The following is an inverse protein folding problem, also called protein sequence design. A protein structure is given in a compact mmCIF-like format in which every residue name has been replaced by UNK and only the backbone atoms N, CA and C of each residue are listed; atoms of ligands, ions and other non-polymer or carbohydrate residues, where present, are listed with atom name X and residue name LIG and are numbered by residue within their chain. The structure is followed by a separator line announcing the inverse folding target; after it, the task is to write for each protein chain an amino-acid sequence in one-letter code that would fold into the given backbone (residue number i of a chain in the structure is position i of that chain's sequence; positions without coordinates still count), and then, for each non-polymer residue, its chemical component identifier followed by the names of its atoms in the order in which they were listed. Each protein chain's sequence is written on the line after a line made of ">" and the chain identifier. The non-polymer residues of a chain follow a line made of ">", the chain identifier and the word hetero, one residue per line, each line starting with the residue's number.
data_IF_010657086610
#
_entry.id   IF_010657086610
#
_cell.length_a   1.000
_cell.length_b   1.000
_cell.length_c   1.000
_cell.angle_alpha   90.00
_cell.angle_beta   90.00
_cell.angle_gamma   90.00
#
_symmetry.space_group_name_H-M   'P 1'
#
loop_
_entity.id
_entity.type
_entity.pdbx_description
1 polymer ?
#
# COMPACT_ATOMS: atom_id res chain seq x y z
N UNK A 1 -7.17 -2.42 -6.57
CA UNK A 1 -7.58 -0.83 -7.18
C UNK A 1 -6.32 -0.31 -8.30
N UNK A 2 -7.36 0.34 -9.60
CA UNK A 2 -6.51 0.23 -10.86
C UNK A 2 -5.87 1.65 -10.80
N UNK A 3 -6.29 2.75 -10.10
CA UNK A 3 -5.97 4.02 -10.17
C UNK A 3 -6.93 4.67 -11.10
N UNK A 4 -7.37 6.13 -11.23
CA UNK A 4 -7.93 6.64 -11.93
C UNK A 4 -7.26 7.63 -13.17
N UNK A 5 -8.31 7.42 -14.25
CA UNK A 5 -7.94 7.95 -15.43
C UNK A 5 -7.09 8.96 -15.44
N UNK A 6 -7.08 10.15 -14.61
CA UNK A 6 -6.46 11.46 -14.59
C UNK A 6 -5.18 11.25 -14.21
N UNK A 7 -5.05 9.98 -13.63
CA UNK A 7 -3.12 9.54 -12.82
C UNK A 7 -2.74 8.60 -14.17
N UNK A 8 -3.24 8.32 -15.22
CA UNK A 8 -2.25 7.49 -16.30
C UNK A 8 -2.34 8.64 -17.39
N UNK A 9 -3.09 9.90 -17.40
CA UNK A 9 -2.95 10.66 -18.59
C UNK A 9 -2.14 11.81 -17.55
N UNK A 10 -1.90 11.84 -16.90
CA UNK A 10 -0.75 12.91 -16.29
C UNK A 10 0.60 12.38 -16.45
N UNK A 11 0.62 10.92 -16.63
CA UNK A 11 1.91 10.16 -16.89
C UNK A 11 2.49 10.31 -18.73
N UNK A 12 1.02 10.46 -19.47
CA UNK A 12 1.57 10.92 -20.41
C UNK A 12 2.24 12.23 -20.98
N UNK A 13 1.21 13.22 -20.33
CA UNK A 13 1.22 14.61 -20.93
C UNK A 13 2.74 14.77 -19.65
N UNK A 14 2.77 14.79 -18.85
CA UNK A 14 3.92 15.25 -17.42
C UNK A 14 5.47 14.64 -18.37
N UNK A 15 5.21 13.49 -18.71
CA UNK A 15 6.51 12.78 -18.67
C UNK A 15 6.58 11.96 -20.14
N UNK A 16 5.76 12.43 -21.13
CA UNK A 16 5.97 11.49 -22.66
C UNK A 16 5.68 10.58 -22.85
N UNK A 17 5.00 9.68 -22.17
CA UNK A 17 4.80 8.49 -22.13
C UNK A 17 3.44 8.32 -22.62
N UNK A 18 3.17 9.15 -23.87
CA UNK A 18 1.57 8.35 -24.67
C UNK A 18 1.72 7.23 -24.39
N UNK A 19 2.13 5.81 -24.54
CA UNK A 19 1.84 4.62 -24.34
C UNK A 19 1.15 4.74 -23.20
N UNK A 20 1.02 5.14 -22.33
CA UNK A 20 0.94 4.64 -21.01
C UNK A 20 -0.46 5.89 -20.39
N UNK A 21 -1.12 6.69 -21.58
CA UNK A 21 -2.17 7.01 -20.82
C UNK A 21 -3.50 5.94 -20.83
N UNK A 22 -4.30 6.64 -19.89
CA UNK A 22 -5.57 5.89 -19.95
C UNK A 22 -6.17 5.17 -21.17
N UNK A 23 -6.30 5.22 -22.08
CA UNK A 23 -6.99 5.51 -23.09
C UNK A 23 -6.38 3.84 -23.82
N UNK A 24 -5.02 4.21 -23.84
CA UNK A 24 -3.79 2.81 -24.18
C UNK A 24 -3.38 1.56 -22.78
N UNK A 25 -2.86 2.17 -21.59
CA UNK A 25 -2.69 1.59 -20.58
C UNK A 25 -4.11 0.69 -20.04
N UNK A 26 -5.37 1.92 -19.46
CA UNK A 26 -6.38 1.96 -18.06
C UNK A 26 -6.56 0.91 -18.93
N UNK A 27 -7.41 0.43 -20.48
CA UNK A 27 -8.28 -0.16 -21.12
C UNK A 27 -7.68 -1.65 -20.98
N UNK A 28 -6.32 -1.93 -21.28
CA UNK A 28 -5.48 -3.23 -21.12
C UNK A 28 -5.65 -3.50 -19.39
N UNK A 29 -5.62 -3.11 -18.52
CA UNK A 29 -5.31 -3.41 -17.40
C UNK A 29 -6.92 -3.02 -16.86
N UNK A 30 -8.15 -2.75 -17.75
CA UNK A 30 -9.85 -2.88 -17.61
C UNK A 30 -9.68 -4.44 -18.01
N UNK A 31 -9.29 -4.85 -19.06
CA UNK A 31 -9.60 -6.43 -19.56
C UNK A 31 -9.32 -7.15 -18.96
N UNK A 32 -7.69 -7.30 -18.49
CA UNK A 32 -7.04 -8.49 -17.27
C UNK A 32 -8.08 -8.42 -16.03
N UNK A 33 -8.47 -7.13 -15.22
CA UNK A 33 -9.17 -7.34 -14.52
C UNK A 33 -10.60 -7.76 -14.26
N UNK A 34 -11.38 -7.00 -15.76
CA UNK A 34 -12.69 -7.85 -15.64
C UNK A 34 -12.66 -9.63 -16.34
N UNK A 35 -12.01 -10.02 -16.60
CA UNK A 35 -11.51 -11.18 -16.91
C UNK A 35 -11.30 -11.95 -15.50
N UNK A 36 -11.19 -11.60 -14.88
CA UNK A 36 -11.05 -12.09 -13.52
C UNK A 36 -12.33 -11.85 -12.41
N UNK A 37 -13.22 -10.63 -12.75
CA UNK A 37 -14.63 -10.55 -12.41
C UNK A 37 -15.39 -12.12 -12.92
N UNK A 38 -15.13 -12.60 -14.20
CA UNK A 38 -16.14 -13.30 -14.83
C UNK A 38 -16.49 -14.65 -13.85
N UNK A 39 -17.82 -15.10 -13.69
CA UNK A 39 -18.33 -15.83 -12.58
C UNK A 39 -17.60 -17.44 -13.76
N UNK A 40 -17.54 -17.59 -15.12
CA UNK A 40 -17.09 -19.20 -15.75
C UNK A 40 -16.31 -19.38 -16.13
N UNK A 41 -15.26 -18.48 -15.65
CA UNK A 41 -13.56 -19.72 -15.57
C UNK A 41 -13.85 -20.41 -14.13
N UNK A 42 -13.94 -21.77 -14.48
CA UNK A 42 -13.28 -23.00 -13.72
C UNK A 42 -12.21 -22.95 -13.50
N UNK A 43 -11.78 -22.31 -11.94
CA UNK A 43 -10.38 -22.94 -12.14
C UNK A 43 -9.24 -21.40 -12.22
N UNK A 44 -8.10 -21.08 -11.87
CA UNK A 44 -6.93 -19.92 -12.22
C UNK A 44 -6.38 -20.40 -13.70
N UNK A 45 -6.87 -19.69 -14.78
CA UNK A 45 -6.24 -19.59 -15.53
C UNK A 45 -4.97 -18.74 -15.66
N UNK A 46 -3.62 -19.87 -15.76
CA UNK A 46 -2.62 -19.00 -15.60
C UNK A 46 -2.23 -17.63 -16.61
N UNK A 47 -2.20 -16.37 -15.80
CA UNK A 47 -1.82 -15.78 -16.09
C UNK A 47 -2.52 -14.42 -15.25
N UNK A 48 -3.38 -14.26 -14.55
CA UNK A 48 -4.53 -13.41 -14.10
C UNK A 48 -4.82 -13.21 -12.67
N UNK A 49 -4.59 -12.41 -11.84
CA UNK A 49 -4.70 -11.87 -10.61
C UNK A 49 -6.70 -11.91 -10.39
N UNK A 50 -6.97 -13.12 -9.50
CA UNK A 50 -8.37 -12.71 -9.18
C UNK A 50 -8.61 -11.55 -8.19
N UNK A 51 -10.15 -11.31 -8.57
CA UNK A 51 -10.76 -10.75 -7.57
C UNK A 51 -12.33 -10.78 -7.72
N UNK A 52 -13.03 -10.83 -6.35
CA UNK A 52 -13.84 -11.29 -6.03
C UNK A 52 -14.89 -10.34 -5.61
N UNK A 53 -15.53 -9.63 -6.69
CA UNK A 53 -16.41 -8.59 -5.98
C UNK A 53 -17.78 -8.83 -5.25
N UNK A 54 -18.02 -10.06 -5.13
CA UNK A 54 -19.37 -10.69 -4.79
C UNK A 54 -18.97 -11.19 -2.79
N UNK A 55 -17.49 -10.83 -2.35
CA UNK A 55 -17.69 -11.22 -1.53
C UNK A 55 -18.18 -9.72 -0.55
N UNK A 56 -17.52 -8.19 -1.01
CA UNK A 56 -18.59 -7.17 -0.24
C UNK A 56 -19.87 -7.38 -0.63
N UNK A 57 -20.83 -7.88 -1.28
CA UNK A 57 -22.33 -7.42 -1.59
C UNK A 57 -22.54 -8.48 -0.68
N UNK A 58 -22.02 -9.24 -0.03
CA UNK A 58 -22.54 -10.52 1.05
C UNK A 58 -21.64 -10.86 2.32
N UNK A 59 -21.04 -9.56 3.00
CA UNK A 59 -20.72 -9.54 4.38
C UNK A 59 -20.90 -10.48 5.04
N UNK A 60 -20.47 -11.33 5.33
CA UNK A 60 -21.19 -12.09 6.51
C UNK A 60 -22.42 -11.00 7.79
N UNK A 61 -23.11 -11.15 8.55
CA UNK A 61 -23.86 -10.09 9.11
C UNK A 61 -22.47 -9.47 10.11
N UNK A 62 -21.49 -10.42 10.04
CA UNK A 62 -20.61 -9.47 11.00
C UNK A 62 -19.68 -8.19 10.98
N UNK A 63 -19.71 -7.52 9.76
CA UNK A 63 -19.44 -6.13 9.34
C UNK A 63 -20.43 -5.44 8.80
N UNK A 64 -21.79 -6.05 8.89
CA UNK A 64 -22.53 -4.89 7.93
C UNK A 64 -23.20 -3.71 8.64
N UNK A 65 -22.84 -3.97 9.55
CA UNK A 65 -23.02 -2.09 10.80
C UNK A 65 -22.01 -1.31 10.13
N UNK A 66 -20.86 -1.60 10.17
CA UNK A 66 -19.46 -1.04 9.83
C UNK A 66 -19.76 -0.04 8.42
N UNK A 67 -20.29 -1.01 7.48
CA UNK A 67 -20.23 -0.36 6.21
C UNK A 67 -21.62 0.62 5.88
N UNK A 68 -22.53 0.05 6.62
CA UNK A 68 -23.59 0.33 6.21
C UNK A 68 -23.88 1.84 6.44
N UNK A 69 -22.95 2.04 8.07
CA UNK A 69 -23.11 3.40 8.88
C UNK A 69 -22.14 4.49 8.24
N UNK A 70 -21.07 3.94 7.81
CA UNK A 70 -19.81 4.51 6.95
C UNK A 70 -20.83 5.31 5.77
N UNK A 71 -21.65 4.27 5.19
CA UNK A 71 -22.31 5.32 3.79
C UNK A 71 -23.36 5.91 4.43
N UNK A 72 -24.03 5.86 4.90
CA UNK A 72 -25.03 6.58 5.71
C UNK A 72 -24.20 8.17 5.66
N UNK A 73 -22.88 8.21 6.58
CA UNK A 73 -22.16 9.02 7.19
C UNK A 73 -21.61 9.96 5.63
N UNK A 74 -20.91 9.01 4.51
CA UNK A 74 -20.91 9.52 3.38
C UNK A 74 -21.55 9.78 2.91
N UNK A 75 -23.08 9.35 2.52
CA UNK A 75 -23.99 10.65 2.05
C UNK A 75 -24.68 12.00 2.85
N UNK A 76 -24.25 12.20 4.16
CA UNK A 76 -24.58 13.07 4.59
C UNK A 76 -23.99 14.26 4.44
N UNK A 77 -22.60 13.96 4.35
CA UNK A 77 -21.17 14.44 3.77
C UNK A 77 -21.67 15.25 2.22
N UNK A 78 -23.00 14.27 1.18
CA UNK A 78 -23.04 14.70 0.11
C UNK A 78 -21.78 13.69 -0.80
N UNK A 79 -21.22 12.73 -0.40
CA UNK A 79 -20.68 11.77 -0.79
C UNK A 79 -21.31 11.11 -1.69
N UNK A 80 -21.15 10.63 -3.22
CA UNK A 80 -22.00 9.41 -3.73
C UNK A 80 -21.34 8.42 -3.42
N UNK A 81 -22.02 6.95 -3.27
CA UNK A 81 -21.53 6.14 -2.66
C UNK A 81 -21.08 4.82 -4.08
N UNK A 82 -19.89 4.63 -4.14
CA UNK A 82 -19.91 3.57 -5.70
C UNK A 82 -19.41 2.84 -5.45
N UNK A 83 -19.89 1.00 -5.93
CA UNK A 83 -19.77 0.08 -6.13
C UNK A 83 -18.28 -0.68 -6.37
N UNK A 84 -18.30 0.56 -7.50
CA UNK A 84 -16.93 -0.19 -8.29
C UNK A 84 -15.96 0.87 -8.11
N UNK A 85 -15.09 0.64 -7.18
CA UNK A 85 -13.66 1.66 -7.22
C UNK A 85 -12.80 1.74 -8.58
N UNK A 86 -13.50 0.69 -9.93
CA UNK A 86 -12.34 0.94 -10.97
C UNK A 86 -13.25 1.29 -12.25
N UNK A 87 -14.56 1.97 -12.08
CA UNK A 87 -15.55 2.45 -12.58
C UNK A 87 -14.66 3.86 -13.49
N UNK A 88 -14.25 3.66 -14.73
CA UNK A 88 -13.65 4.78 -15.06
C UNK A 88 -14.54 6.13 -15.57
N UNK A 89 -15.48 6.33 -15.36
CA UNK A 89 -16.61 7.18 -14.97
C UNK A 89 -17.21 7.54 -13.59
N UNK A 90 -16.55 6.75 -12.92
CA UNK A 90 -16.58 7.23 -11.58
C UNK A 90 -16.46 8.40 -11.15
N UNK A 91 -17.41 9.22 -9.83
CA UNK A 91 -16.54 10.87 -9.84
C UNK A 91 -15.04 10.43 -8.98
N UNK A 92 -14.17 11.31 -9.16
CA UNK A 92 -13.06 11.59 -8.57
C UNK A 92 -13.14 11.22 -6.52
N UNK A 93 -13.94 11.67 -6.68
CA UNK A 93 -14.34 11.82 -4.97
C UNK A 93 -15.26 11.17 -4.65
N UNK A 94 -15.71 10.69 -3.67
CA UNK A 94 -16.55 9.27 -3.18
C UNK A 94 -16.13 8.29 -1.82
N UNK A 95 -17.09 7.52 -1.30
CA UNK A 95 -17.03 6.43 -0.60
C UNK A 95 -17.30 5.02 -1.72
N UNK A 96 -16.28 4.63 -1.54
CA UNK A 96 -15.51 3.35 -3.04
C UNK A 96 -15.48 2.08 -1.83
N UNK A 97 -16.66 0.94 -2.81
CA UNK A 97 -16.11 -0.55 -1.94
C UNK A 97 -14.79 -0.98 -3.30
N UNK A 98 -14.26 -1.27 -2.12
CA UNK A 98 -12.63 -1.72 -3.10
C UNK A 98 -12.32 -3.21 -3.31
N UNK A 99 -12.06 -3.64 -4.64
CA UNK A 99 -11.71 -4.77 -4.36
C UNK A 99 -11.04 -5.33 -3.79
N UNK A 100 -10.53 -6.21 -3.42
CA UNK A 100 -9.33 -7.27 -2.92
C UNK A 100 -9.29 -8.55 -4.15
N UNK A 101 -7.95 -8.07 -3.99
CA UNK A 101 -6.78 -10.11 -4.35
C UNK A 101 -7.08 -11.02 -3.13
N UNK A 102 -8.30 -11.57 -3.59
CA UNK A 102 -8.75 -12.95 -3.37
C UNK A 102 -9.42 -13.70 -4.00
N UNK A 103 -8.66 -14.98 -4.19
CA UNK A 103 -9.57 -16.05 -5.41
C UNK A 103 -11.00 -16.62 -4.31
N UNK A 104 -11.91 -17.25 -5.63
CA UNK A 104 -12.86 -17.90 -4.56
C UNK A 104 -13.15 -18.44 -3.86
N UNK A 105 -11.79 -18.84 -3.28
CA UNK A 105 -11.52 -20.24 -2.33
C UNK A 105 -10.96 -18.97 -0.94
N UNK A 106 -10.98 -17.80 -0.93
CA UNK A 106 -11.31 -17.06 0.11
C UNK A 106 -9.48 -17.23 0.06
N UNK A 107 -8.88 -17.14 -0.08
CA UNK A 107 -7.32 -17.08 -0.12
C UNK A 107 -6.80 -15.66 -1.55
N UNK A 108 -5.67 -15.25 -0.55
CA UNK A 108 -5.00 -14.49 -1.62
C UNK A 108 -4.30 -14.70 -2.65
N UNK A 109 -4.88 -13.92 -3.29
CA UNK A 109 -4.35 -14.28 -5.03
C UNK A 109 -3.25 -13.21 -5.51
N UNK A 110 -1.73 -13.61 -4.69
CA UNK A 110 -0.64 -13.06 -5.26
C UNK A 110 -0.47 -13.28 -6.53
N UNK A 111 0.66 -12.48 -6.78
CA UNK A 111 1.41 -12.68 -8.81
C UNK A 111 2.26 -14.38 -8.45
N UNK A 112 2.65 -14.62 -7.78
CA UNK A 112 2.96 -15.84 -7.71
C UNK A 112 2.54 -17.08 -7.93
N UNK A 113 0.94 -17.05 -7.42
CA UNK A 113 -0.37 -17.94 -7.57
C UNK A 113 -0.71 -17.85 -9.02
N UNK A 114 -0.77 -16.46 -9.67
CA UNK A 114 -1.73 -16.10 -10.43
C UNK A 114 -0.82 -16.36 -12.03
N UNK A 115 0.25 -15.89 -11.65
CA UNK A 115 1.15 -16.15 -13.11
C UNK A 115 2.75 -17.30 -13.24
N UNK A 116 2.87 -17.77 -11.77
CA UNK A 116 4.16 -18.89 -11.65
C UNK A 116 4.13 -19.39 -10.64
N UNK A 117 2.72 -20.08 -10.79
CA UNK A 117 2.30 -21.29 -8.94
C UNK A 117 3.55 -22.30 -9.66
N UNK A 118 3.91 -23.17 -8.81
CA UNK A 118 4.49 -24.06 -8.32
C UNK A 118 4.72 -25.29 -9.38
N UNK A 119 3.58 -25.95 -9.93
CA UNK A 119 3.21 -26.48 -11.20
C UNK A 119 3.71 -26.27 -12.41
N UNK A 120 3.60 -24.64 -12.59
CA UNK A 120 3.64 -24.28 -13.67
C UNK A 120 5.44 -23.88 -13.80
N UNK A 121 5.90 -23.62 -13.10
CA UNK A 121 7.26 -23.21 -12.46
C UNK A 121 7.69 -24.46 -12.69
N UNK A 122 7.69 -25.82 -12.20
CA UNK A 122 8.01 -26.97 -12.73
C UNK A 122 8.14 -27.11 -14.04
N UNK A 123 6.71 -27.57 -14.66
CA UNK A 123 6.94 -27.54 -15.79
C UNK A 123 7.26 -26.82 -16.71
N UNK A 124 7.96 -25.76 -16.76
CA UNK A 124 8.81 -24.86 -17.43
C UNK A 124 10.39 -24.76 -16.91
N UNK A 125 10.70 -25.54 -15.97
CA UNK A 125 12.04 -25.18 -15.56
C UNK A 125 12.96 -25.31 -16.71
N UNK A 126 13.40 -26.13 -17.66
CA UNK A 126 13.80 -26.45 -19.29
C UNK A 126 14.48 -24.86 -20.02
N UNK A 127 13.33 -24.31 -19.37
CA UNK A 127 13.35 -22.81 -20.39
C UNK A 127 12.79 -21.27 -19.31
N UNK A 128 12.50 -22.24 -18.41
CA UNK A 128 12.19 -20.78 -17.43
C UNK A 128 13.21 -21.60 -16.00
N UNK A 129 14.19 -21.22 -15.92
CA UNK A 129 14.73 -21.16 -14.43
C UNK A 129 14.37 -20.17 -13.54
N UNK A 130 14.30 -20.58 -12.51
CA UNK A 130 13.61 -19.69 -11.04
C UNK A 130 14.69 -20.28 -10.28
N UNK A 131 15.82 -19.32 -9.79
CA UNK A 131 16.61 -19.01 -8.79
C UNK A 131 16.02 -18.50 -7.85
N UNK A 132 15.91 -19.39 -6.34
CA UNK A 132 15.71 -18.54 -4.92
C UNK A 132 16.53 -18.64 -4.18
N UNK A 133 16.76 -17.93 -3.03
CA UNK A 133 17.76 -17.88 -1.72
C UNK A 133 18.75 -16.95 -2.95
N UNK A 134 18.65 -16.24 -4.06
CA UNK A 134 19.54 -15.97 -4.43
C UNK A 134 19.90 -14.24 -4.53
N UNK A 135 20.87 -13.77 -4.16
CA UNK A 135 20.45 -11.98 -4.35
C UNK A 135 21.53 -11.80 -5.39
N UNK A 136 21.07 -11.17 -6.62
CA UNK A 136 21.54 -10.23 -7.28
C UNK A 136 22.09 -9.03 -6.83
N UNK A 137 23.69 -9.11 -6.75
CA UNK A 137 24.16 -7.70 -6.07
C UNK A 137 24.56 -6.31 -7.25
N UNK A 138 24.76 -6.63 -8.50
CA UNK A 138 25.18 -5.64 -9.05
C UNK A 138 25.23 -6.16 -10.71
N UNK A 139 24.85 -5.01 -11.48
CA UNK A 139 24.88 -5.79 -13.47
C UNK A 139 26.51 -5.64 -13.72
N UNK A 140 26.65 -6.79 -14.14
CA UNK A 140 27.85 -6.77 -15.10
C UNK A 140 27.63 -5.86 -16.34
N UNK A 141 28.44 -4.88 -16.41
CA UNK A 141 28.62 -3.49 -17.53
C UNK A 141 29.67 -3.74 -18.60
N UNK A 142 30.03 -3.84 -19.48
CA UNK A 142 30.69 -4.05 -20.86
C UNK A 142 31.55 -2.40 -20.82
N UNK A 143 32.61 -2.78 -20.38
CA UNK A 143 33.46 -0.97 -20.02
C UNK A 143 33.43 -0.44 -21.55
N UNK A 144 33.53 -1.09 -22.68
CA UNK A 144 33.43 -0.57 -23.81
C UNK A 144 32.55 -0.31 -24.36
N UNK A 145 30.83 -0.78 -24.29
CA UNK A 145 30.18 0.08 -24.32
C UNK A 145 28.98 0.14 -23.35
N UNK A 146 28.08 0.65 -23.59
CA UNK A 146 26.90 0.73 -22.61
C UNK A 146 25.88 -0.45 -22.54
N UNK A 147 26.78 -1.54 -22.76
CA UNK A 147 25.61 -2.66 -22.77
C UNK A 147 25.79 -3.59 -21.78
N UNK A 148 24.65 -4.04 -21.67
CA UNK A 148 24.78 -4.91 -19.44
C UNK A 148 24.98 -6.58 -20.21
N UNK A 149 25.53 -6.88 -19.52
CA UNK A 149 25.84 -8.58 -20.41
C UNK A 149 25.32 -9.16 -19.07
N UNK A 150 24.92 -9.15 -18.13
CA UNK A 150 25.14 -10.26 -17.12
C UNK A 150 24.68 -9.41 -16.07
N UNK A 151 23.94 -10.44 -14.79
CA UNK A 151 24.23 -9.86 -13.43
C UNK A 151 25.21 -10.59 -12.50
N UNK A 152 25.81 -9.91 -11.52
CA UNK A 152 26.34 -10.49 -10.58
C UNK A 152 25.28 -11.25 -9.66
N UNK A 153 25.65 -12.32 -8.53
CA UNK A 153 24.95 -13.35 -7.58
C UNK A 153 25.68 -13.01 -5.87
N UNK A 154 25.14 -13.35 -5.00
CA UNK A 154 26.45 -13.18 -3.98
C UNK A 154 26.33 -15.14 -3.65
N UNK A 155 26.49 -15.58 -5.03
CA UNK A 155 27.24 -16.72 -4.93
C UNK A 155 28.31 -17.20 -6.11
N UNK A 156 29.62 -17.61 -6.16
CA UNK A 156 30.52 -17.64 -7.26
C UNK A 156 30.10 -18.16 -8.25
N UNK A 157 29.05 -17.58 -8.95
CA UNK A 157 28.16 -17.78 -10.41
C UNK A 157 28.16 -16.43 -10.41
N UNK A 158 28.23 -15.98 -11.98
CA UNK A 158 27.55 -14.86 -12.18
C UNK A 158 26.46 -15.33 -13.51
N UNK A 159 25.97 -14.66 -13.94
CA UNK A 159 24.36 -15.12 -14.95
C UNK A 159 25.10 -13.93 -16.28
N UNK A 160 25.39 -14.65 -17.41
CA UNK A 160 25.13 -13.99 -18.52
C UNK A 160 23.73 -13.57 -19.29
N UNK A 161 23.10 -12.92 -19.69
CA UNK A 161 22.22 -12.19 -20.35
C UNK A 161 22.43 -12.62 -22.02
N UNK A 162 21.81 -12.93 -23.10
CA UNK A 162 22.35 -12.84 -24.64
C UNK A 162 21.00 -12.32 -24.87
N UNK A 163 19.92 -11.29 -24.56
CA UNK A 163 19.07 -10.11 -24.73
C UNK A 163 19.06 -8.76 -24.08
N UNK A 164 18.38 -9.16 -23.08
CA UNK A 164 17.94 -7.95 -21.83
C UNK A 164 17.86 -8.64 -20.73
N UNK A 165 17.99 -7.78 -19.31
CA UNK A 165 17.91 -7.79 -18.07
C UNK A 165 16.93 -6.65 -17.49
N UNK A 166 15.76 -7.36 -16.97
CA UNK A 166 14.71 -6.78 -16.45
C UNK A 166 14.66 -6.33 -15.20
N UNK A 167 15.21 -5.72 -14.32
CA UNK A 167 15.04 -5.41 -13.09
C UNK A 167 13.61 -5.30 -12.41
N UNK A 168 13.18 -6.56 -11.79
CA UNK A 168 11.92 -6.15 -10.87
C UNK A 168 12.05 -6.59 -9.55
N UNK A 169 12.93 -5.68 -8.72
CA UNK A 169 13.63 -5.79 -7.03
C UNK A 169 12.66 -4.82 -6.63
N UNK A 170 11.42 -3.83 -6.76
CA UNK A 170 10.81 -2.92 -6.45
C UNK A 170 11.08 -1.59 -6.08
N UNK A 171 10.30 -0.42 -5.73
CA UNK A 171 10.95 1.08 -5.94
C UNK A 171 12.31 1.30 -4.54
N UNK A 172 12.76 0.35 -3.99
CA UNK A 172 13.90 0.05 -2.88
C UNK A 172 14.76 -0.25 -3.60
N UNK A 173 14.94 -2.05 -4.01
CA UNK A 173 15.70 -2.57 -4.02
C UNK A 173 16.60 -2.04 -5.83
N UNK A 174 15.69 -1.73 -6.72
CA UNK A 174 16.08 -1.35 -8.10
C UNK A 174 16.96 -0.44 -7.97
N UNK A 175 16.60 0.74 -7.15
CA UNK A 175 17.85 2.21 -6.82
C UNK A 175 18.91 1.31 -6.24
N UNK A 176 18.80 0.52 -5.49
CA UNK A 176 19.99 0.16 -4.91
C UNK A 176 21.20 -1.03 -5.66
N UNK A 177 20.48 -1.82 -6.47
CA UNK A 177 21.09 -2.35 -7.68
C UNK A 177 21.99 -1.63 -8.65
N UNK A 178 21.27 -0.41 -8.94
CA UNK A 178 21.59 0.13 -10.09
C UNK A 178 22.70 1.33 -9.69
N UNK A 179 22.38 1.58 -8.55
CA UNK A 179 23.66 2.34 -7.41
C UNK A 179 24.82 1.76 -7.18
N UNK A 180 24.66 0.50 -7.05
CA UNK A 180 25.74 -0.39 -6.71
C UNK A 180 26.49 -0.37 -8.02
N UNK A 181 25.90 -0.57 -9.37
CA UNK A 181 26.38 -1.30 -10.31
C UNK A 181 27.10 0.45 -11.18
N UNK A 182 27.12 1.53 -10.45
CA UNK A 182 27.99 2.75 -10.84
C UNK A 182 27.22 3.70 -11.89
N UNK A 183 25.65 3.34 -11.64
CA UNK A 183 24.66 4.04 -12.36
C UNK A 183 23.76 4.55 -11.33
N UNK A 184 23.76 6.25 -11.20
CA UNK A 184 23.27 7.00 -10.64
C UNK A 184 23.77 8.35 -10.46
N UNK A 185 23.26 9.23 -9.63
CA UNK A 185 23.84 10.37 -9.49
C UNK A 185 25.73 10.44 -9.89
N UNK A 186 26.18 11.21 -10.18
CA UNK A 186 27.58 11.51 -10.42
C UNK A 186 28.25 12.14 -9.13
N UNK A 187 27.46 12.40 -7.82
CA UNK A 187 27.40 12.90 -6.69
C UNK A 187 29.14 11.91 -5.87
N UNK A 188 29.37 12.68 -5.59
CA UNK A 188 30.73 12.36 -4.30
C UNK A 188 30.26 10.85 -3.97
N UNK A 189 29.08 10.57 -3.02
CA UNK A 189 28.96 9.34 -2.06
C UNK A 189 29.44 8.31 -3.21
N UNK A 190 29.17 8.39 -4.86
CA UNK A 190 29.48 6.67 -5.39
C UNK A 190 31.03 6.49 -4.90
N UNK A 191 32.14 8.00 -5.08
CA UNK A 191 33.05 7.76 -4.97
C UNK A 191 33.73 7.20 -3.88
N UNK A 192 33.38 7.45 -2.79
CA UNK A 192 33.63 8.02 -1.49
C UNK A 192 33.47 6.05 -0.60
N UNK A 193 32.40 5.51 -1.64
CA UNK A 193 32.34 4.33 -1.55
C UNK A 193 33.29 3.12 -2.36
N UNK A 194 33.82 4.11 -3.32
CA UNK A 194 34.72 3.52 -3.82
C UNK A 194 34.15 2.45 -5.49
N UNK A 195 33.38 3.42 -5.37
CA UNK A 195 31.73 2.61 -7.06
C UNK A 195 32.54 3.58 -7.96
N UNK A 196 32.76 2.61 -9.23
CA UNK A 196 33.29 3.44 -10.43
C UNK A 196 31.59 4.02 -11.19
N UNK A 197 31.37 5.32 -11.57
CA UNK A 197 30.54 5.79 -12.49
C UNK A 197 30.43 5.38 -13.45
N UNK A 198 29.84 4.74 -13.95
CA UNK A 198 29.27 4.07 -15.43
C UNK A 198 28.09 4.84 -15.98
N UNK A 199 27.19 5.60 -15.63
CA UNK A 199 26.27 6.09 -16.24
C UNK A 199 26.02 6.77 -15.24
N UNK A 200 25.76 8.24 -15.54
CA UNK A 200 24.98 9.56 -14.55
C UNK A 200 23.61 9.36 -15.13
N UNK A 201 22.65 9.17 -13.93
CA UNK A 201 21.21 9.51 -14.46
C UNK A 201 20.53 9.57 -12.57
N UNK A 202 19.38 10.00 -12.34
CA UNK A 202 18.71 10.50 -10.79
C UNK A 202 18.72 9.82 -10.53
N UNK A 203 18.68 8.42 -10.10
CA UNK A 203 18.59 7.24 -9.64
C UNK A 203 18.74 7.40 -8.09
N UNK A 204 17.55 6.80 -7.80
CA UNK A 204 17.01 6.80 -5.73
C UNK A 204 17.00 8.73 -5.30
N UNK A 205 16.61 9.38 -6.52
CA UNK A 205 16.65 10.80 -5.99
C UNK A 205 14.95 11.14 -5.83
N UNK A 206 13.90 10.11 -6.48
CA UNK A 206 12.86 10.84 -6.13
C UNK A 206 11.69 10.36 -5.44
N UNK A 207 12.40 9.07 -4.45
CA UNK A 207 11.48 8.12 -3.59
C UNK A 207 9.78 9.31 -3.10
N UNK A 208 8.54 8.72 -3.60
CA UNK A 208 7.85 8.87 -2.99
C UNK A 208 7.07 8.16 -2.34
N UNK A 209 6.23 8.08 -1.39
CA UNK A 209 5.21 7.13 -0.71
C UNK A 209 4.23 8.26 0.13
N UNK A 210 2.83 7.69 0.34
CA UNK A 210 1.92 8.30 0.70
C UNK A 210 1.94 8.29 2.08
N UNK A 211 1.41 9.81 2.73
CA UNK A 211 1.95 9.79 4.17
C UNK A 211 0.39 9.91 4.76
N UNK A 212 0.38 9.04 5.59
CA UNK A 212 -1.28 9.09 6.72
C UNK A 212 -0.51 9.40 7.82
N UNK A 213 -2.05 9.43 8.21
CA UNK A 213 -1.87 9.78 10.11
C UNK A 213 -3.34 8.93 10.54
N UNK A 214 -3.47 8.15 12.01
CA UNK A 214 -4.32 7.40 12.03
C UNK A 214 -5.47 8.19 12.93
N UNK A 215 -6.97 8.03 13.14
CA UNK A 215 -7.58 8.60 13.52
C UNK A 215 -7.95 7.16 13.93
N UNK A 216 -8.45 6.85 15.23
CA UNK A 216 -8.77 5.77 16.16
C UNK A 216 -10.63 6.06 16.22
N UNK A 217 -11.43 5.09 16.28
CA UNK A 217 -13.04 5.04 17.18
C UNK A 217 -12.83 3.61 17.53
N UNK A 218 -13.25 3.77 18.68
CA UNK A 218 -13.76 2.55 19.83
C UNK A 218 -15.20 2.42 19.02
N UNK A 219 -15.57 0.55 18.85
CA UNK A 219 -16.64 0.27 18.18
C UNK A 219 -16.72 -1.02 19.16
N UNK A 220 -18.25 -1.93 18.73
CA UNK A 220 -17.93 -3.23 19.57
C UNK A 220 -17.54 -4.26 19.13
N UNK A 221 -16.50 -5.02 19.48
CA UNK A 221 -16.00 -5.90 19.16
C UNK A 221 -16.42 -6.98 17.91
N UNK A 222 -17.80 -6.90 17.43
CA UNK A 222 -18.85 -7.74 16.39
C UNK A 222 -18.27 -7.04 15.32
N UNK A 223 -17.85 -5.48 15.47
CA UNK A 223 -17.72 -5.02 14.60
C UNK A 223 -15.97 -4.76 13.80
N UNK A 224 -15.44 -5.47 14.37
CA UNK A 224 -14.00 -5.54 14.21
C UNK A 224 -13.16 -6.79 14.52
N UNK A 225 -12.00 -6.98 13.77
CA UNK A 225 -11.42 -8.29 13.85
C UNK A 225 -11.02 -8.74 14.79
N UNK A 226 -11.02 -7.73 15.89
CA UNK A 226 -10.92 -8.58 17.62
C UNK A 226 -11.89 -9.44 17.66
N UNK A 227 -13.00 -9.59 17.05
CA UNK A 227 -14.29 -10.93 16.67
C UNK A 227 -13.15 -12.39 17.14
N UNK A 228 -12.25 -12.13 16.43
CA UNK A 228 -11.60 -13.34 16.00
C UNK A 228 -10.56 -13.80 17.32
N UNK A 229 -10.63 -12.95 18.34
CA UNK A 229 -10.08 -13.60 19.51
C UNK A 229 -11.17 -14.09 20.88
N UNK A 230 -12.10 -14.73 19.98
CA UNK A 230 -13.36 -15.08 20.82
C UNK A 230 -13.94 -16.63 20.35
N UNK A 231 -14.75 -17.39 20.86
CA UNK A 231 -14.95 -18.47 20.37
C UNK A 231 -15.81 -18.62 18.07
N UNK A 232 -15.91 -17.52 18.43
CA UNK A 232 -16.22 -16.77 17.23
C UNK A 232 -15.44 -17.07 16.20
N UNK A 233 -13.91 -16.50 16.66
CA UNK A 233 -12.69 -17.00 15.79
C UNK A 233 -12.68 -18.27 15.14
N UNK A 234 -13.02 -19.28 16.57
CA UNK A 234 -13.01 -20.65 15.96
C UNK A 234 -13.86 -20.68 14.48
N UNK A 235 -15.26 -20.56 15.10
CA UNK A 235 -15.85 -20.63 13.74
C UNK A 235 -15.53 -20.08 12.62
N UNK A 236 -15.11 -18.89 12.09
CA UNK A 236 -14.58 -17.97 11.18
C UNK A 236 -13.16 -18.56 10.63
N UNK A 237 -12.53 -19.62 11.43
CA UNK A 237 -11.25 -20.68 11.00
C UNK A 237 -12.07 -21.64 10.14
N UNK A 238 -12.68 -22.08 10.98
CA UNK A 238 -13.63 -22.78 10.41
C UNK A 238 -14.24 -22.52 8.69
N UNK A 239 -15.20 -21.63 8.35
CA UNK A 239 -15.51 -21.36 7.66
C UNK A 239 -14.77 -20.77 6.78
N UNK A 240 -13.57 -20.24 6.72
CA UNK A 240 -12.30 -19.65 5.92
C UNK A 240 -12.02 -21.73 5.61
N UNK A 241 -11.70 -22.25 6.17
CA UNK A 241 -11.05 -23.95 6.19
C UNK A 241 -12.08 -24.77 4.96
N UNK A 242 -13.39 -24.51 5.40
CA UNK A 242 -14.53 -25.66 4.57
C UNK A 242 -15.22 -24.31 3.38
N UNK A 243 -15.36 -23.46 3.70
CA UNK A 243 -16.05 -22.57 2.25
C UNK A 243 -15.53 -21.88 2.59
N UNK A 244 -13.73 -21.23 2.71
CA UNK A 244 -13.57 -20.16 2.12
C UNK A 244 -14.27 -18.53 2.31
N UNK A 245 -15.19 -18.73 3.45
CA UNK A 245 -15.99 -17.13 3.63
C UNK A 245 -15.53 -17.41 5.26
N UNK A 246 -15.53 -16.23 5.75
CA UNK A 246 -15.37 -15.70 6.97
C UNK A 246 -14.58 -14.60 6.75
N UNK A 247 -14.43 -13.51 8.56
CA UNK A 247 -13.47 -12.68 8.49
C UNK A 247 -12.18 -12.76 8.29
N UNK A 248 -11.74 -13.91 8.36
CA UNK A 248 -10.41 -14.64 7.40
C UNK A 248 -10.09 -14.13 6.03
N UNK A 249 -11.67 -13.79 4.89
CA UNK A 249 -11.22 -13.92 3.84
C UNK A 249 -11.47 -12.34 3.29
N UNK A 250 -11.35 -11.49 4.14
CA UNK A 250 -12.01 -9.84 4.39
C UNK A 250 -10.64 -9.14 5.05
N UNK A 251 -10.84 -8.14 4.03
CA UNK A 251 -9.51 -6.63 4.08
C UNK A 251 -10.47 -5.39 4.03
N UNK A 252 -10.40 -4.22 4.19
CA UNK A 252 -10.56 -2.77 4.67
C UNK A 252 -11.08 -2.27 2.82
N UNK A 253 -11.64 -1.09 3.72
CA UNK A 253 -12.13 -0.34 2.72
C UNK A 253 -11.49 1.15 2.11
N UNK A 254 -11.53 1.87 1.24
CA UNK A 254 -10.77 2.44 0.70
C UNK A 254 -11.95 4.31 0.52
N UNK A 255 -10.95 5.54 0.84
CA UNK A 255 -12.29 6.43 -0.08
C UNK A 255 -10.59 7.53 -0.73
N UNK A 256 -11.26 8.22 -1.62
CA UNK A 256 -10.71 9.29 -1.80
C UNK A 256 -11.33 10.92 -2.04
N UNK A 257 -10.43 12.13 -2.26
CA UNK A 257 -11.14 13.49 -2.15
C UNK A 257 -9.91 14.33 -2.81
N UNK A 258 -10.13 15.36 -3.56
CA UNK A 258 -9.69 16.83 -3.51
C UNK A 258 -10.53 18.01 -4.19
N UNK A 259 -9.91 18.71 -3.24
CA UNK A 259 -10.72 20.39 -3.51
C UNK A 259 -10.80 21.33 -4.11
N UNK A 260 -9.36 20.95 -5.36
CA UNK A 260 -9.34 21.90 -6.43
C UNK A 260 -9.80 21.67 -7.57
N UNK A 261 -10.36 20.90 -7.69
CA UNK A 261 -11.22 20.01 -9.41
C UNK A 261 -12.67 19.59 -8.78
N UNK A 262 -12.99 19.78 -10.06
CA UNK A 262 -14.21 19.42 -10.10
C UNK A 262 -14.18 17.66 -9.70
N UNK A 263 -15.01 17.68 -8.38
CA UNK A 263 -14.99 16.03 -7.62
C UNK A 263 -15.62 15.05 -8.39
N UNK A 264 -16.65 15.74 -9.33
CA UNK A 264 -17.44 14.76 -10.36
C UNK A 264 -16.60 14.31 -11.79
N UNK A 265 -15.63 15.41 -11.90
CA UNK A 265 -15.12 15.03 -13.74
C UNK A 265 -13.97 13.61 -13.07
N UNK A 266 -14.03 12.69 -13.73
CA UNK A 266 -13.19 11.28 -13.22
C UNK A 266 -11.91 11.30 -13.94
N UNK A 267 -11.31 12.84 -14.43
CA UNK A 267 -9.93 13.43 -14.79
C UNK A 267 -9.18 13.43 -13.80
N UNK A 268 -9.67 13.75 -12.83
CA UNK A 268 -9.01 14.71 -11.61
C UNK A 268 -8.30 13.59 -10.81
N UNK A 269 -7.25 13.66 -10.11
CA UNK A 269 -6.96 13.10 -9.59
C UNK A 269 -6.71 13.82 -7.54
N UNK A 270 -7.04 12.99 -7.19
CA UNK A 270 -7.26 12.90 -5.73
C UNK A 270 -6.32 13.21 -4.88
N UNK A 271 -6.18 14.34 -3.95
CA UNK A 271 -5.21 14.59 -3.33
C UNK A 271 -5.13 13.99 -2.22
N UNK A 272 -6.14 13.30 -1.46
CA UNK A 272 -6.21 12.45 -0.38
C UNK A 272 -6.86 11.26 -0.32
N UNK A 273 -6.55 10.03 0.25
CA UNK A 273 -7.22 9.10 0.72
C UNK A 273 -7.58 8.59 2.12
N UNK A 274 -8.71 8.12 2.46
CA UNK A 274 -8.98 7.45 3.99
C UNK A 274 -9.45 6.41 4.04
N UNK A 275 -8.60 5.74 4.32
CA UNK A 275 -8.66 3.98 4.49
C UNK A 275 -9.07 3.86 5.53
N UNK A 276 -10.35 2.92 5.63
CA UNK A 276 -11.68 2.95 6.90
C UNK A 276 -10.96 1.21 7.21
N UNK A 277 -10.18 0.63 7.78
CA UNK A 277 -9.81 -0.89 8.45
C UNK A 277 -10.03 -1.25 9.62
N UNK A 278 -11.28 -1.98 9.95
CA UNK A 278 -11.73 -2.38 11.42
C UNK A 278 -10.56 -3.26 11.62
N UNK A 279 -9.67 -2.27 12.32
CA UNK A 279 -7.99 -3.17 13.01
C UNK A 279 -7.93 -1.92 13.71
N UNK A 280 -6.89 -2.36 14.61
CA UNK A 280 -6.04 -1.25 15.53
C UNK A 280 -4.91 -1.17 15.15
N UNK A 281 -4.19 0.78 14.75
CA UNK A 281 -3.25 0.93 14.02
C UNK A 281 -2.20 0.93 15.25
N UNK A 282 -1.92 0.72 16.60
CA UNK A 282 -0.89 0.39 17.39
C UNK A 282 -0.29 -0.98 17.07
N UNK A 283 0.81 -1.15 16.85
CA UNK A 283 2.22 -2.08 16.57
C UNK A 283 1.78 -2.59 17.70
N UNK A 284 1.16 -2.64 19.00
CA UNK A 284 0.92 -3.64 20.12
C UNK A 284 -0.83 -3.63 20.44
N UNK A 285 -1.32 -5.01 20.22
CA UNK A 285 -2.41 -5.63 20.75
C UNK A 285 -2.94 -4.91 22.14
N UNK A 286 -4.11 -4.01 22.41
CA UNK A 286 -4.55 -2.87 23.68
C UNK A 286 -5.66 -4.09 23.70
N UNK A 287 -5.23 -4.87 24.91
CA UNK A 287 -6.42 -6.00 25.49
C UNK A 287 -8.08 -4.66 25.72
N UNK A 288 -8.65 -5.07 25.98
CA UNK A 288 -10.03 -4.87 26.03
C UNK A 288 -10.55 -3.90 24.86
N UNK A 289 -9.95 -2.75 24.11
CA UNK A 289 -10.13 -2.36 22.74
C UNK A 289 -10.51 -2.65 21.97
N UNK A 290 -11.57 -2.70 21.09
CA UNK A 290 -11.91 -2.89 19.73
C UNK A 290 -12.32 -1.49 18.56
N UNK A 291 -11.38 -1.33 18.10
CA UNK A 291 -11.28 0.31 17.30
C UNK A 291 -11.22 -0.30 15.68
N UNK A 292 -11.95 0.95 14.81
CA UNK A 292 -12.01 1.11 13.78
C UNK A 292 -10.45 2.35 13.33
N UNK A 293 -9.87 2.36 12.20
CA UNK A 293 -9.23 3.28 12.44
C UNK A 293 -9.46 3.77 11.08
N UNK A 294 -9.84 5.05 10.48
CA UNK A 294 -9.65 5.98 9.56
C UNK A 294 -8.15 6.29 9.47
N UNK A 295 -7.60 6.49 8.09
CA UNK A 295 -6.24 6.69 7.85
C UNK A 295 -5.93 8.01 6.77
N UNK A 296 -6.50 9.16 6.93
CA UNK A 296 -6.83 10.37 6.21
C UNK A 296 -4.77 10.69 5.43
N UNK A 297 -5.01 10.27 4.43
CA UNK A 297 -3.58 9.96 3.71
C UNK A 297 -3.27 11.01 2.24
N UNK A 298 -2.21 11.75 2.39
CA UNK A 298 -1.92 12.54 1.39
C UNK A 298 -1.30 11.05 0.15
N UNK A 299 -1.75 11.27 -0.77
CA UNK A 299 -1.84 10.10 -1.97
C UNK A 299 -0.80 11.27 -3.21
N UNK A 300 -0.68 12.48 -3.40
CA UNK A 300 -0.12 13.58 -4.11
C UNK A 300 0.84 14.43 -3.60
N UNK A 301 1.71 13.70 -2.61
CA UNK A 301 3.17 14.22 -1.65
C UNK A 301 3.62 15.02 -2.89
N UNK A 302 4.05 16.50 -2.44
CA UNK A 302 5.36 16.88 -3.47
C UNK A 302 6.37 16.47 -2.67
N UNK A 303 6.48 16.25 -1.78
CA UNK A 303 7.58 15.94 -0.64
C UNK A 303 8.47 14.71 -1.37
N UNK A 304 10.13 15.36 -1.49
CA UNK A 304 10.59 14.03 -2.12
C UNK A 304 11.75 13.36 -1.62
N UNK A 305 12.07 12.02 -1.59
CA UNK A 305 12.98 11.27 -1.23
C UNK A 305 13.48 10.73 -1.57
N UNK A 306 15.23 10.21 -0.59
CA UNK A 306 15.99 9.50 -1.62
C UNK A 306 16.38 8.07 -1.06
N UNK A 307 17.01 7.38 -1.71
CA UNK A 307 17.60 6.33 -1.66
C UNK A 307 19.15 6.29 -1.72
N UNK A 308 19.93 6.15 -0.64
CA UNK A 308 21.34 6.28 -1.28
C UNK A 308 21.85 4.70 -0.43
N UNK A 309 23.12 4.21 -1.18
CA UNK A 309 23.95 2.85 -0.41
C UNK A 309 24.80 3.49 0.53
N UNK A 310 24.78 2.61 1.49
CA UNK A 310 26.21 2.62 2.15
C UNK A 310 27.04 2.13 2.53
N UNK A 311 27.41 1.07 1.54
CA UNK A 311 28.34 0.11 1.41
C UNK A 311 28.24 -0.59 0.22
N UNK A 312 29.24 -1.29 -0.23
CA UNK A 312 29.43 -2.43 -1.60
C UNK A 312 29.04 -3.47 -1.19
N UNK A 313 28.63 -3.52 0.10
CA UNK A 313 27.49 -4.75 0.30
C UNK A 313 26.37 -5.27 -0.03
N UNK A 314 25.88 -5.75 -1.10
CA UNK A 314 24.13 -5.87 -1.19
C UNK A 314 23.26 -6.68 -0.53
N UNK A 315 23.98 -7.06 0.99
CA UNK A 315 22.70 -7.14 1.78
C UNK A 315 22.56 -5.82 2.76
N UNK A 316 23.53 -4.82 2.67
CA UNK A 316 23.31 -3.87 3.59
C UNK A 316 22.09 -3.37 2.91
N UNK A 317 21.21 -2.68 4.26
CA UNK A 317 20.05 -1.99 3.82
C UNK A 317 20.77 -0.59 3.26
N UNK A 318 19.97 -0.30 2.44
CA UNK A 318 19.96 1.56 1.94
C UNK A 318 19.64 2.26 2.82
N UNK A 319 20.18 3.74 2.70
CA UNK A 319 19.80 4.89 3.65
C UNK A 319 18.83 5.44 2.69
N UNK A 320 17.55 5.34 3.51
CA UNK A 320 15.79 6.14 2.92
C UNK A 320 16.11 7.05 3.43
N UNK A 321 16.23 8.22 3.10
CA UNK A 321 15.86 9.49 3.56
C UNK A 321 13.65 10.03 3.04
N UNK A 322 13.37 9.58 3.92
CA UNK A 322 11.99 10.10 3.32
C UNK A 322 11.11 11.50 4.18
N UNK A 323 11.33 12.29 3.77
CA UNK A 323 10.99 13.97 4.01
C UNK A 323 9.44 14.11 3.84
N UNK A 324 9.10 13.65 5.47
CA UNK A 324 7.31 13.94 5.15
C UNK A 324 7.19 14.98 5.53
N UNK A 325 5.96 15.85 4.88
CA UNK A 325 5.55 17.00 5.04
C UNK A 325 6.65 18.51 5.08
N UNK A 326 7.45 17.73 3.91
CA UNK A 326 9.07 18.94 4.09
C UNK A 326 8.47 20.08 3.23
N UNK A 327 7.87 19.60 1.99
CA UNK A 327 6.96 20.68 0.65
C UNK A 327 6.31 21.00 1.68
N UNK A 328 5.51 22.84 1.79
CA UNK A 328 4.56 23.23 2.73
C UNK A 328 3.43 23.14 1.88
N UNK A 329 3.36 23.11 0.67
CA UNK A 329 1.93 22.91 -0.21
C UNK A 329 1.58 21.66 0.06
N UNK A 330 1.92 20.49 0.79
CA UNK A 330 1.53 19.06 1.26
C UNK A 330 0.44 19.36 2.44
N UNK A 331 1.26 20.42 3.14
CA UNK A 331 0.29 20.48 4.42
C UNK A 331 -1.31 20.70 4.53
N UNK A 332 -1.76 22.46 3.31
CA UNK A 332 -3.08 22.62 2.99
C UNK A 332 -3.98 21.05 2.83
N UNK A 333 -3.68 20.30 1.12
CA UNK A 333 -4.54 19.08 1.50
C UNK A 333 -4.75 18.08 2.33
N UNK A 334 -3.40 18.15 3.26
CA UNK A 334 -2.73 16.77 3.99
C UNK A 334 -4.20 17.14 5.61
N UNK A 335 -3.98 18.67 5.94
CA UNK A 335 -4.92 19.11 6.72
C UNK A 335 -6.28 19.09 6.72
N UNK A 336 -6.54 19.04 5.44
CA UNK A 336 -8.07 18.92 4.96
C UNK A 336 -8.50 17.56 4.62
N UNK A 337 -7.37 16.53 4.27
CA UNK A 337 -7.97 14.98 4.47
C UNK A 337 -8.49 14.67 6.47
N UNK A 338 -7.04 15.15 6.94
CA UNK A 338 -7.16 14.86 8.50
C UNK A 338 -8.86 15.56 8.86
N UNK A 339 -9.28 16.73 8.90
CA UNK A 339 -10.59 17.14 9.21
C UNK A 339 -11.70 16.96 8.46
N UNK A 340 -11.34 16.55 7.12
CA UNK A 340 -13.01 15.71 6.91
C UNK A 340 -12.65 13.83 7.23
N UNK A 341 -11.80 13.66 7.52
CA UNK A 341 -11.93 12.31 8.34
C UNK A 341 -12.48 12.65 9.97
N UNK A 342 -11.90 13.32 10.32
CA UNK A 342 -12.83 13.68 11.71
C UNK A 342 -14.29 14.40 11.65
N UNK A 343 -14.57 14.88 10.81
CA UNK A 343 -16.21 15.12 10.08
C UNK A 343 -16.74 13.56 9.82
N UNK A 344 -16.11 12.75 8.97
CA UNK A 344 -16.49 11.41 8.71
C UNK A 344 -17.14 10.47 9.51
N UNK A 345 -15.81 10.74 10.57
CA UNK A 345 -16.04 9.88 12.06
C UNK A 345 -16.93 10.34 12.98
N UNK A 346 -17.59 11.92 13.10
CA UNK A 346 -18.41 12.22 13.95
C UNK A 346 -19.82 12.25 12.86
N UNK A 347 -19.98 11.53 11.93
CA UNK A 347 -21.68 11.74 11.37
C UNK A 347 -22.13 9.99 11.16
N UNK A 348 -20.37 9.32 11.23
CA UNK A 348 -20.65 7.96 11.43
C UNK A 348 -21.08 7.74 12.60
N UNK A 349 -20.62 8.13 13.87
CA UNK A 349 -21.01 7.75 15.45
C UNK A 349 -22.53 8.64 15.49
N UNK A 350 -22.86 9.90 15.17
CA UNK A 350 -24.33 10.25 14.92
C UNK A 350 -25.38 9.26 14.52
N UNK A 351 -24.65 8.84 13.19
CA UNK A 351 -25.32 7.59 12.23
C UNK A 351 -25.54 6.02 13.12
N UNK A 352 -24.57 5.71 13.80
CA UNK A 352 -24.55 4.84 14.31
C UNK A 352 -25.24 4.67 15.63
N UNK A 353 -25.83 3.43 16.31
CA UNK A 353 -26.12 3.05 17.54
C UNK A 353 -25.04 3.13 18.49
N UNK A 354 -23.81 2.74 17.75
CA UNK A 354 -22.72 2.71 18.83
C UNK A 354 -23.08 3.71 20.13
N UNK A 355 -22.62 3.52 21.17
CA UNK A 355 -22.51 4.35 22.08
C UNK A 355 -21.64 5.46 21.85
N UNK A 356 -21.96 7.03 22.42
CA UNK A 356 -21.62 7.96 22.14
C UNK A 356 -20.19 7.98 23.54
N UNK A 357 -20.03 7.46 23.30
CA UNK A 357 -18.03 7.34 23.96
C UNK A 357 -17.27 7.86 23.29
N UNK A 358 -17.14 9.05 23.40
CA UNK A 358 -16.03 9.54 22.49
C UNK A 358 -14.87 8.52 22.32
N UNK A 359 -14.50 8.15 21.14
CA UNK A 359 -13.11 7.18 21.13
C UNK A 359 -12.19 7.53 22.17
N UNK A 360 -12.39 6.55 23.67
CA UNK A 360 -11.57 7.06 24.45
C UNK A 360 -10.21 6.80 24.45
N UNK A 361 -9.74 7.08 23.00
CA UNK A 361 -8.39 6.85 22.23
C UNK A 361 -8.65 7.24 21.14
N UNK A 362 -8.79 8.44 21.14
CA UNK A 362 -8.39 9.36 19.27
C UNK A 362 -6.90 9.86 19.54
N UNK A 363 -5.90 9.16 18.36
CA UNK A 363 -5.14 9.87 18.31
C UNK A 363 -5.18 11.10 17.09
N UNK A 364 -5.39 12.42 17.34
CA UNK A 364 -4.71 13.15 16.76
C UNK A 364 -3.62 14.12 16.65
N UNK A 365 -3.24 15.30 15.81
CA UNK A 365 -2.79 16.42 16.15
C UNK A 365 -3.14 16.99 17.18
N UNK A 366 -2.93 17.06 18.23
CA UNK A 366 -3.15 17.67 19.50
C UNK A 366 -3.95 16.76 20.73
N UNK A 367 -3.74 15.66 20.89
CA UNK A 367 -4.48 14.81 21.99
C UNK A 367 -3.49 14.68 22.87
N UNK A 368 -4.21 14.77 24.17
CA UNK A 368 -3.44 14.55 26.07
C UNK A 368 -2.87 13.70 25.70
N UNK A 369 -1.40 13.18 26.00
CA UNK A 369 -0.29 12.42 26.01
C UNK A 369 -0.21 11.40 26.77
N UNK A 370 -1.56 11.51 28.14
CA UNK A 370 -1.66 10.98 29.42
C UNK A 370 -2.08 9.31 29.00
N UNK A 371 -2.98 8.93 28.05
CA UNK A 371 -3.54 8.01 27.17
C UNK A 371 -2.32 7.24 26.35
N UNK A 372 -1.40 7.56 25.90
CA UNK A 372 -0.35 6.89 25.59
C UNK A 372 0.58 6.41 27.07
N UNK A 373 0.50 7.20 28.38
CA UNK A 373 1.68 6.30 29.28
C UNK A 373 0.31 5.57 29.90
N UNK A 374 -0.31 5.41 29.79
CA UNK A 374 -1.72 4.62 30.50
C UNK A 374 -1.68 2.97 29.50
N UNK A 375 -0.89 3.37 27.96
CA UNK A 375 -1.08 2.24 27.37
C UNK A 375 0.21 1.62 27.86
N UNK A 376 1.39 2.67 27.20
CA UNK A 376 3.28 2.53 28.26
C UNK A 376 3.13 1.71 29.02
N UNK A 377 2.47 1.96 30.05
CA UNK A 377 2.47 0.91 31.27
C UNK A 377 1.82 0.20 31.49
N UNK A 378 0.90 -0.71 30.46
CA UNK A 378 0.49 -1.71 30.18
C UNK A 378 1.18 -2.88 29.06
N UNK A 379 1.86 -1.83 28.85
CA UNK A 379 2.65 -2.71 27.58
C UNK A 379 3.82 -3.84 28.41
N UNK A 380 4.52 -5.11 27.88
CA UNK A 380 5.36 -5.55 28.61
C UNK A 380 6.58 -5.12 27.88
N UNK A 381 7.97 -4.85 28.73
CA UNK A 381 8.99 -4.75 28.63
C UNK A 381 9.43 -4.81 26.90
N UNK A 382 10.07 -3.99 26.18
CA UNK A 382 10.59 -3.44 24.76
C UNK A 382 11.90 -4.21 25.17
N UNK A 383 12.94 -5.51 24.84
CA UNK A 383 14.17 -4.94 24.29
C UNK A 383 13.98 -5.12 23.09
N UNK A 384 14.55 -3.31 23.08
CA UNK A 384 14.55 -3.00 21.54
C UNK A 384 16.61 -3.26 21.46
N UNK A 385 16.58 -3.54 20.48
CA UNK A 385 17.54 -3.68 19.36
C UNK A 385 18.04 -2.56 18.68
N UNK A 386 18.08 -1.06 19.26
CA UNK A 386 17.94 -0.50 18.60
C UNK A 386 19.94 0.25 18.43
N UNK A 387 19.93 0.19 16.96
CA UNK A 387 20.92 0.69 16.96
C UNK A 387 20.67 2.55 17.02
N UNK A 388 21.41 2.88 17.77
CA UNK A 388 21.17 3.54 17.92
C UNK A 388 21.04 5.27 16.62
N UNK A 389 20.25 6.17 16.30
CA UNK A 389 19.81 7.26 15.17
C UNK A 389 19.29 8.28 16.86
N UNK A 390 20.35 9.20 17.46
CA UNK A 390 19.88 10.01 18.52
C UNK A 390 19.99 11.06 17.22
N UNK A 391 18.39 11.31 17.42
CA UNK A 391 17.41 13.02 16.97
C UNK A 391 17.38 13.51 18.33
N UNK A 392 17.90 15.09 19.26
CA UNK A 392 18.07 15.40 20.01
C UNK A 392 16.96 16.38 19.85
N UNK A 393 15.72 16.35 20.40
CA UNK A 393 14.77 17.47 20.98
C UNK A 393 13.45 17.03 20.02
N UNK A 394 12.70 16.86 21.48
CA UNK A 394 10.89 17.33 22.22
C UNK A 394 10.39 16.76 21.43
N UNK A 395 9.30 15.73 21.37
CA UNK A 395 7.85 15.21 20.87
C UNK A 395 8.44 14.17 20.34
N UNK A 396 8.37 13.09 20.97
CA UNK A 396 7.94 11.56 20.00
C UNK A 396 6.61 11.50 19.73
N UNK A 397 6.31 11.98 18.21
CA UNK A 397 4.99 11.72 17.48
C UNK A 397 5.37 10.35 16.31
N UNK A 398 4.67 9.19 16.79
CA UNK A 398 4.79 7.63 16.63
C UNK A 398 4.44 8.18 15.69
N UNK A 399 4.25 8.23 14.68
CA UNK A 399 3.94 8.25 12.74
C UNK A 399 3.72 6.69 12.70
N UNK A 400 2.63 5.58 12.42
CA UNK A 400 2.83 4.25 11.76
C UNK A 400 2.90 4.17 10.29
N UNK A 401 3.61 3.70 9.86
CA UNK A 401 3.83 3.17 8.68
C UNK A 401 3.19 2.03 8.24
N UNK A 402 2.49 2.73 7.01
CA UNK A 402 2.10 1.17 6.20
C UNK A 402 2.53 1.16 4.77
N UNK A 403 3.35 0.19 4.68
CA UNK A 403 3.90 -0.28 3.45
C UNK A 403 3.23 -0.92 2.77
#
# INVERSE_FOLDING_TARGET
>A
MRGLPGSYNEWAEKYGLDGWSWDRAGTELGHTSARARTPSAMGMRAGEVMTDPSRFDNPLPHLSGLNTYIEKAAHQLGLPVEKDYNNPNAPAMGFFHTDMAIDRSGKRASTYRAFLPPHIAQARKSHLPVCTSTVVSRLELDTSSSQVQGVHILTPKSSSTKREIIICSGAICTPQILLLSGIGPAAAHLAELDIPLRKDLPVGSALQDHYSVTIMLEVPKSETITLLESIHGLWNILLWLFSGTGLMATLSVSWSSSDLLDASSPSNIPDAEIMIPPVSSFERHVPGYSVITLFPTLVQPLSRGKIEVLSKDPLANPKIFHPMLQDERDLVPFWKAIRFAMRLAEEFVLRSWYPLQPARLTFAPGVNPHLLEAWEATAPPYEVHTDKVTAEGGGRIHVCFQS
#
